data_IF_855432243575
#
_entry.id   IF_855432243575
#
_cell.length_a   1.000
_cell.length_b   1.000
_cell.length_c   1.000
_cell.angle_alpha   90.00
_cell.angle_beta   90.00
_cell.angle_gamma   90.00
#
_symmetry.space_group_name_H-M   'P 1'
#
loop_
_entity.id
_entity.type
_entity.pdbx_description
1 polymer ?
#
# COMPACT_ATOMS: atom_id res chain seq x y z
N UNK A 1 11.39 -31.06 4.52
CA UNK A 1 10.16 -30.81 4.07
C UNK A 1 9.57 -30.02 4.02
N UNK A 2 9.22 -29.03 4.52
CA UNK A 2 8.34 -27.50 4.99
C UNK A 2 8.48 -26.91 3.87
N UNK A 3 10.22 -26.56 3.48
CA UNK A 3 10.92 -25.65 2.46
C UNK A 3 10.25 -26.60 1.30
N UNK A 4 9.92 -27.39 0.96
CA UNK A 4 9.77 -28.14 -0.16
C UNK A 4 7.85 -27.82 -0.44
N UNK A 5 7.70 -28.27 0.51
CA UNK A 5 5.81 -27.63 0.79
C UNK A 5 5.70 -26.01 0.48
N UNK A 6 6.51 -25.73 1.21
CA UNK A 6 6.64 -23.79 0.89
C UNK A 6 6.67 -23.29 -0.48
N UNK A 7 7.76 -23.90 -1.33
CA UNK A 7 7.81 -23.74 -2.22
C UNK A 7 7.02 -24.83 -3.27
N UNK A 8 6.09 -25.65 -2.94
CA UNK A 8 5.08 -25.92 -4.28
C UNK A 8 4.11 -24.97 -3.95
N UNK A 9 3.68 -25.02 -3.12
CA UNK A 9 2.35 -23.77 -2.59
C UNK A 9 2.69 -22.62 -3.29
N UNK A 10 3.88 -22.11 -3.19
CA UNK A 10 4.10 -20.85 -3.94
C UNK A 10 4.29 -20.91 -5.64
N UNK A 11 4.58 -22.30 -6.02
CA UNK A 11 4.30 -22.51 -7.15
C UNK A 11 3.04 -23.18 -7.64
N UNK A 12 2.20 -23.02 -6.96
CA UNK A 12 0.62 -23.42 -7.34
C UNK A 12 -0.33 -21.97 -7.23
N UNK A 13 0.39 -21.16 -6.08
CA UNK A 13 -0.09 -19.53 -5.67
C UNK A 13 0.25 -19.78 -7.28
N UNK A 14 1.17 -19.20 -8.00
CA UNK A 14 1.75 -18.88 -9.38
C UNK A 14 0.90 -19.04 -10.29
N UNK A 15 0.58 -20.16 -10.20
CA UNK A 15 -0.89 -20.85 -11.44
C UNK A 15 -2.08 -20.53 -11.08
N UNK A 16 -2.54 -20.66 -9.55
CA UNK A 16 -3.33 -19.99 -9.40
C UNK A 16 -4.06 -18.96 -9.36
N UNK A 17 -3.44 -17.22 -9.55
CA UNK A 17 -3.67 -16.46 -10.01
C UNK A 17 -3.54 -16.27 -11.06
N UNK A 18 -2.64 -16.87 -12.04
CA UNK A 18 -2.80 -16.51 -13.35
C UNK A 18 -3.74 -17.25 -13.83
N UNK A 19 -4.42 -18.37 -13.68
CA UNK A 19 -5.72 -19.16 -13.73
C UNK A 19 -7.58 -17.91 -13.76
N UNK A 20 -7.15 -17.36 -11.96
CA UNK A 20 -8.15 -16.39 -11.49
C UNK A 20 -8.24 -15.17 -12.62
N UNK A 21 -6.97 -14.64 -12.82
CA UNK A 21 -7.22 -13.50 -14.07
C UNK A 21 -7.70 -13.83 -15.48
N UNK A 22 -6.81 -15.10 -15.71
CA UNK A 22 -7.83 -15.45 -16.85
C UNK A 22 -9.26 -15.81 -16.88
N UNK A 23 -9.32 -16.57 -16.27
CA UNK A 23 -10.71 -17.41 -15.89
C UNK A 23 -11.80 -16.21 -15.19
N UNK A 24 -11.68 -14.90 -14.32
CA UNK A 24 -12.25 -13.64 -14.68
C UNK A 24 -12.20 -13.44 -15.90
N UNK A 25 -11.47 -12.59 -16.11
CA UNK A 25 -11.68 -11.80 -17.81
C UNK A 25 -12.47 -12.54 -19.48
N UNK A 26 -11.81 -14.08 -19.09
CA UNK A 26 -12.49 -14.55 -20.28
C UNK A 26 -13.99 -14.95 -19.66
N UNK A 27 -14.43 -15.44 -18.46
CA UNK A 27 -15.93 -15.49 -18.34
C UNK A 27 -16.69 -14.33 -18.18
N UNK A 28 -16.13 -13.19 -17.98
CA UNK A 28 -16.40 -11.78 -18.36
C UNK A 28 -16.89 -11.72 -19.94
N UNK A 29 -16.16 -11.80 -20.70
CA UNK A 29 -16.15 -11.77 -22.43
C UNK A 29 -16.71 -12.15 -22.83
N UNK A 30 -16.90 -14.06 -22.33
CA UNK A 30 -17.88 -14.88 -23.22
C UNK A 30 -19.61 -14.82 -22.41
N UNK A 31 -19.61 -14.37 -21.00
CA UNK A 31 -20.59 -14.27 -20.34
C UNK A 31 -20.88 -15.75 -20.00
N UNK A 32 -19.97 -16.61 -19.37
CA UNK A 32 -19.90 -17.87 -18.89
C UNK A 32 -19.76 -18.02 -17.17
N UNK A 33 -20.78 -18.27 -16.25
CA UNK A 33 -20.66 -18.07 -15.02
C UNK A 33 -20.17 -18.88 -14.72
N UNK A 34 -20.09 -20.19 -14.88
CA UNK A 34 -19.59 -21.27 -14.15
C UNK A 34 -18.03 -20.57 -14.52
N UNK A 35 -17.33 -19.82 -15.60
CA UNK A 35 -15.83 -19.62 -15.32
C UNK A 35 -15.62 -18.99 -14.38
N UNK A 36 -16.65 -17.62 -14.45
CA UNK A 36 -17.01 -16.90 -13.77
C UNK A 36 -16.57 -17.68 -12.16
N UNK A 37 -17.21 -18.16 -11.63
CA UNK A 37 -17.63 -18.89 -10.48
C UNK A 37 -15.92 -19.66 -10.10
N UNK A 38 -15.41 -20.28 -10.93
CA UNK A 38 -14.06 -20.74 -11.27
C UNK A 38 -12.65 -19.56 -10.82
N UNK A 39 -12.77 -18.52 -11.79
CA UNK A 39 -11.74 -17.39 -11.21
C UNK A 39 -12.33 -17.02 -9.48
N UNK A 40 -13.32 -17.13 -9.13
CA UNK A 40 -13.30 -16.71 -7.87
C UNK A 40 -13.08 -17.46 -7.17
N UNK A 41 -13.24 -19.02 -7.15
CA UNK A 41 -12.47 -19.87 -6.52
C UNK A 41 -10.80 -20.29 -6.35
N UNK A 42 -10.54 -20.00 -7.68
CA UNK A 42 -8.75 -19.59 -7.53
C UNK A 42 -8.40 -18.81 -7.14
N UNK A 43 -8.96 -17.39 -6.66
CA UNK A 43 -8.56 -16.77 -6.21
C UNK A 43 -8.80 -16.97 -4.59
N UNK A 44 -9.74 -17.76 -3.84
CA UNK A 44 -9.60 -18.22 -2.20
C UNK A 44 -8.57 -19.30 -2.27
N UNK A 45 -8.30 -20.20 -3.61
CA UNK A 45 -7.12 -21.39 -3.53
C UNK A 45 -5.59 -20.58 -3.62
N UNK A 46 -5.74 -19.61 -4.46
CA UNK A 46 -4.66 -18.48 -3.99
C UNK A 46 -4.20 -18.06 -2.77
N UNK A 47 -5.22 -17.79 -2.13
CA UNK A 47 -4.86 -17.53 -0.64
C UNK A 47 -4.79 -18.43 0.53
N UNK A 48 -5.11 -19.94 0.14
CA UNK A 48 -4.96 -21.18 0.52
C UNK A 48 -3.32 -21.50 0.73
N UNK A 49 -2.92 -21.39 -0.64
CA UNK A 49 -1.67 -21.61 -1.05
C UNK A 49 -0.65 -20.96 -0.66
N UNK A 50 -0.99 -19.32 -0.64
CA UNK A 50 -0.02 -18.23 -0.36
C UNK A 50 0.09 -18.18 1.58
N UNK A 51 -1.08 -18.76 1.75
CA UNK A 51 -1.03 -18.91 3.64
C UNK A 51 -0.33 -20.22 4.14
N UNK A 52 0.05 -21.52 3.49
CA UNK A 52 0.50 -22.71 3.27
C UNK A 52 2.22 -22.04 3.20
N UNK A 53 2.46 -21.41 2.60
CA UNK A 53 3.58 -20.84 2.06
C UNK A 53 4.28 -20.01 3.88
N UNK A 54 3.34 -18.92 3.68
CA UNK A 54 3.55 -18.05 4.84
C UNK A 54 3.99 -18.90 6.31
N UNK A 55 3.21 -20.10 6.34
CA UNK A 55 3.14 -21.09 7.77
C UNK A 55 4.36 -21.68 7.75
N UNK A 56 4.58 -22.53 6.09
CA UNK A 56 6.05 -23.14 6.37
C UNK A 56 7.13 -22.32 6.55
N UNK A 57 7.22 -20.68 6.14
CA UNK A 57 7.80 -20.28 5.97
C UNK A 57 8.47 -19.44 7.99
N UNK A 58 7.19 -19.33 8.53
CA UNK A 58 7.33 -19.07 10.18
C UNK A 58 8.13 -20.17 10.94
N UNK A 59 7.54 -21.42 10.50
CA UNK A 59 8.02 -22.55 10.99
C UNK A 59 9.34 -22.97 10.80
N UNK A 60 9.74 -22.57 9.58
CA UNK A 60 11.25 -22.58 9.07
C UNK A 60 12.43 -22.06 10.39
N UNK A 61 12.03 -20.22 10.52
CA UNK A 61 12.33 -19.37 11.33
C UNK A 61 12.18 -20.02 12.60
N UNK A 62 11.00 -20.69 13.34
CA UNK A 62 10.81 -21.36 14.75
C UNK A 62 11.91 -22.40 14.67
N UNK A 63 12.35 -23.27 13.95
CA UNK A 63 12.86 -24.74 14.07
C UNK A 63 14.41 -24.14 13.60
N UNK A 64 14.77 -22.88 13.39
CA UNK A 64 16.29 -22.38 13.11
C UNK A 64 16.77 -23.48 11.99
N UNK A 65 15.62 -23.57 10.94
CA UNK A 65 16.60 -24.38 9.37
C UNK A 65 17.20 -23.85 8.61
N UNK A 66 18.51 -23.89 9.12
CA UNK A 66 19.31 -22.65 8.34
C UNK A 66 19.90 -23.46 7.29
N UNK A 67 19.68 -24.18 6.43
CA UNK A 67 19.34 -25.04 4.83
C UNK A 67 18.29 -24.04 4.11
N UNK A 68 17.92 -22.88 4.53
CA UNK A 68 17.16 -22.17 3.64
C UNK A 68 18.01 -20.81 3.77
N UNK A 69 18.42 -19.84 2.69
CA UNK A 69 19.12 -19.12 2.81
C UNK A 69 18.51 -17.87 3.17
N UNK A 70 17.05 -17.62 3.32
CA UNK A 70 16.62 -16.64 3.95
C UNK A 70 16.94 -16.78 5.89
N UNK A 71 16.82 -17.85 6.06
CA UNK A 71 16.45 -17.80 7.57
C UNK A 71 17.90 -18.05 8.06
N UNK A 72 19.35 -18.52 7.33
CA UNK A 72 20.59 -18.62 7.75
C UNK A 72 20.83 -16.91 7.56
N UNK A 73 20.71 -16.06 6.81
CA UNK A 73 21.14 -14.88 6.95
C UNK A 73 20.22 -13.55 7.82
N UNK A 74 18.98 -14.36 8.60
CA UNK A 74 18.41 -13.26 8.96
C UNK A 74 17.52 -13.84 10.62
N UNK A 75 18.36 -14.62 10.72
CA UNK A 75 18.23 -15.69 12.13
C UNK A 75 19.06 -16.31 12.84
N UNK A 76 19.34 -16.48 13.95
CA UNK A 76 20.71 -17.42 14.71
C UNK A 76 19.62 -18.20 15.60
N UNK A 77 20.42 -19.40 16.86
CA UNK A 77 19.60 -20.19 17.76
C UNK A 77 19.42 -19.03 18.82
N UNK A 78 19.83 -18.50 19.24
CA UNK A 78 19.91 -17.77 20.25
C UNK A 78 18.93 -16.85 20.09
N UNK A 79 18.41 -16.29 19.36
CA UNK A 79 17.31 -15.24 18.56
C UNK A 79 15.85 -15.82 19.35
N UNK A 80 15.23 -14.79 20.31
CA UNK A 80 14.10 -15.47 20.81
C UNK A 80 12.69 -15.56 19.95
N UNK A 81 11.95 -16.22 20.06
CA UNK A 81 11.33 -16.57 18.88
C UNK A 81 10.48 -15.50 18.62
N UNK A 82 10.06 -14.90 19.31
CA UNK A 82 9.15 -13.45 18.91
C UNK A 82 10.13 -12.55 17.31
N UNK A 83 11.24 -12.53 17.64
CA UNK A 83 12.16 -12.28 16.53
C UNK A 83 12.51 -13.35 15.51
N UNK A 84 12.70 -14.53 16.03
CA UNK A 84 12.50 -15.59 15.09
C UNK A 84 11.33 -15.06 13.96
N UNK A 85 10.53 -14.56 14.77
CA UNK A 85 8.86 -15.34 13.71
C UNK A 85 9.30 -13.58 12.98
N UNK A 86 9.46 -12.82 13.52
CA UNK A 86 9.35 -11.25 13.19
C UNK A 86 10.66 -10.92 12.08
N UNK A 87 11.50 -11.74 11.91
CA UNK A 87 12.49 -12.36 10.76
C UNK A 87 11.58 -12.44 9.50
N UNK A 88 10.64 -13.23 9.21
CA UNK A 88 9.56 -13.05 8.17
C UNK A 88 9.46 -11.54 7.41
N UNK A 89 9.49 -10.93 8.33
CA UNK A 89 9.40 -9.40 7.58
C UNK A 89 10.06 -8.52 8.04
N UNK A 90 11.77 -8.99 8.07
CA UNK A 90 12.95 -8.13 9.00
C UNK A 90 13.71 -8.23 7.24
N UNK A 91 13.79 -8.94 6.19
CA UNK A 91 14.37 -8.95 4.97
C UNK A 91 13.63 -8.96 3.81
N UNK A 92 13.88 -9.18 2.50
CA UNK A 92 13.68 -8.54 1.29
C UNK A 92 12.35 -9.98 0.86
N UNK A 93 12.76 -11.38 1.04
CA UNK A 93 12.08 -12.03 0.56
C UNK A 93 10.87 -12.74 1.26
N UNK A 94 11.02 -12.72 2.50
CA UNK A 94 9.86 -12.66 3.78
C UNK A 94 8.93 -11.58 3.53
N UNK A 95 9.09 -10.15 3.43
CA UNK A 95 8.35 -8.90 3.89
C UNK A 95 7.46 -9.07 2.47
N UNK A 96 8.15 -9.33 1.70
CA UNK A 96 7.24 -9.31 -0.38
C UNK A 96 6.01 -10.52 0.15
N UNK A 97 6.37 -11.73 0.42
CA UNK A 97 5.97 -12.92 0.89
C UNK A 97 4.82 -12.44 1.93
N UNK A 98 5.14 -11.46 2.95
CA UNK A 98 4.04 -11.10 3.56
C UNK A 98 2.69 -10.08 3.07
N UNK A 99 3.53 -9.15 2.60
CA UNK A 99 2.82 -8.26 1.44
C UNK A 99 1.82 -9.03 0.66
N UNK A 100 2.50 -9.79 -0.03
CA UNK A 100 1.62 -10.68 -1.42
C UNK A 100 0.46 -11.83 -0.42
N UNK A 101 0.59 -11.85 1.01
CA UNK A 101 -0.14 -12.73 1.74
C UNK A 101 -1.19 -11.94 1.96
N UNK A 102 -1.10 -11.13 2.52
CA UNK A 102 -1.61 -9.79 2.91
C UNK A 102 -2.80 -9.61 1.92
N UNK A 103 -2.49 -9.49 0.49
CA UNK A 103 -3.07 -9.01 -0.53
C UNK A 103 -4.58 -9.84 -1.27
N UNK A 104 -3.77 -11.22 -0.45
CA UNK A 104 -4.83 -12.50 -1.07
C UNK A 104 -5.75 -12.78 0.08
N UNK A 105 -5.50 -12.45 1.48
CA UNK A 105 -6.33 -12.41 2.19
C UNK A 105 -7.46 -11.27 2.16
N UNK A 106 -6.89 -9.65 1.81
CA UNK A 106 -7.92 -8.65 1.55
C UNK A 106 -8.84 -9.53 0.28
N UNK A 107 -8.30 -9.77 -0.94
CA UNK A 107 -8.67 -10.24 -1.60
C UNK A 107 -10.05 -11.68 -1.82
N UNK A 108 -9.79 -12.59 -0.46
CA UNK A 108 -10.22 -13.45 0.00
C UNK A 108 -11.81 -13.00 0.60
N UNK A 109 -11.67 -11.81 1.18
CA UNK A 109 -12.30 -10.79 2.56
C UNK A 109 -13.09 -10.65 1.35
N UNK A 110 -12.79 -9.75 0.56
CA UNK A 110 -13.50 -8.68 -0.47
C UNK A 110 -14.54 -9.83 -1.31
N UNK A 111 -13.94 -10.79 -1.61
CA UNK A 111 -15.00 -12.00 -3.07
C UNK A 111 -15.75 -12.53 -1.68
N UNK A 112 -15.57 -13.05 -0.48
CA UNK A 112 -16.40 -13.76 0.37
C UNK A 112 -17.50 -12.52 0.76
N UNK A 113 -17.42 -11.21 0.99
CA UNK A 113 -18.26 -10.24 1.46
C UNK A 113 -19.37 -9.62 0.33
N UNK A 114 -18.37 -9.41 -0.94
CA UNK A 114 -19.54 -8.71 -1.78
C UNK A 114 -19.59 -9.42 -2.83
N UNK A 115 -19.61 -10.43 -3.37
CA UNK A 115 -20.05 -11.76 -4.56
C UNK A 115 -21.21 -11.23 -4.48
N UNK A 116 -22.35 -11.99 -3.84
CA UNK A 116 -23.74 -11.17 -3.87
C UNK A 116 -24.27 -10.25 -3.96
N UNK A 117 -23.86 -8.94 -3.43
CA UNK A 117 -23.63 -7.80 -3.27
C UNK A 117 -23.49 -7.02 -4.57
N UNK A 118 -22.57 -7.19 -5.01
CA UNK A 118 -22.09 -6.65 -6.42
C UNK A 118 -22.08 -7.85 -7.77
N UNK A 119 -22.33 -8.28 -7.71
CA UNK A 119 -22.29 -9.46 -8.61
C UNK A 119 -21.70 -9.22 -10.23
N UNK A 120 -22.47 -7.71 -10.31
CA UNK A 120 -21.81 -7.63 -11.98
C UNK A 120 -20.55 -6.81 -12.18
N UNK A 121 -20.29 -6.72 -10.87
CA UNK A 121 -18.71 -6.02 -10.73
C UNK A 121 -17.45 -6.86 -10.02
N UNK A 122 -18.00 -7.49 -9.52
CA UNK A 122 -17.04 -8.66 -8.61
C UNK A 122 -15.92 -9.47 -9.51
N UNK A 123 -16.63 -9.90 -10.50
CA UNK A 123 -15.77 -10.27 -11.82
C UNK A 123 -14.81 -9.70 -11.85
N UNK A 124 -15.05 -8.38 -12.26
CA UNK A 124 -14.02 -7.43 -12.62
C UNK A 124 -12.74 -7.11 -11.40
N UNK A 125 -13.16 -6.50 -10.03
CA UNK A 125 -12.68 -6.41 -8.70
C UNK A 125 -11.42 -7.73 -8.49
N UNK A 126 -12.42 -9.11 -8.89
CA UNK A 126 -11.38 -10.16 -8.50
C UNK A 126 -10.07 -10.26 -9.61
N UNK A 127 -10.35 -9.89 -10.93
CA UNK A 127 -9.13 -10.15 -11.80
C UNK A 127 -8.38 -8.55 -11.63
N UNK A 128 -8.41 -7.69 -10.77
CA UNK A 128 -7.60 -6.33 -10.41
C UNK A 128 -6.63 -7.02 -9.63
N UNK A 129 -7.50 -7.45 -8.31
CA UNK A 129 -6.88 -8.04 -7.20
C UNK A 129 -6.12 -9.20 -7.45
N UNK A 130 -6.26 -9.75 -8.19
CA UNK A 130 -5.32 -11.42 -8.72
C UNK A 130 -4.64 -10.83 -10.22
N UNK A 131 -4.63 -9.87 -10.66
CA UNK A 131 -3.37 -9.38 -11.30
C UNK A 131 -2.45 -8.95 -10.60
N UNK A 132 -2.83 -8.41 -9.66
CA UNK A 132 -1.56 -7.58 -8.53
C UNK A 132 -1.12 -8.95 -7.93
N UNK A 133 -1.96 -9.79 -7.58
CA UNK A 133 -1.78 -10.83 -6.86
C UNK A 133 -0.59 -11.53 -7.92
N UNK A 134 -0.77 -11.66 -8.82
CA UNK A 134 0.00 -12.22 -10.06
C UNK A 134 1.22 -11.98 -9.67
N UNK A 135 1.54 -10.87 -10.01
CA UNK A 135 2.90 -9.90 -9.81
C UNK A 135 3.47 -10.50 -8.80
N UNK A 136 2.91 -10.34 -7.27
CA UNK A 136 3.67 -10.87 -6.42
C UNK A 136 4.18 -12.29 -6.33
N UNK A 137 3.44 -13.11 -6.62
CA UNK A 137 3.27 -14.30 -6.63
C UNK A 137 4.92 -14.73 -7.50
N UNK A 138 4.68 -13.75 -9.01
CA UNK A 138 5.53 -13.95 -10.19
C UNK A 138 7.37 -13.54 -9.66
N UNK A 139 6.86 -12.62 -8.40
CA UNK A 139 8.24 -12.05 -7.99
C UNK A 139 8.61 -13.23 -6.70
N UNK A 140 7.73 -13.78 -6.08
CA UNK A 140 8.55 -14.87 -5.32
C UNK A 140 8.89 -16.03 -5.61
N UNK A 141 8.15 -16.18 -7.02
CA UNK A 141 9.03 -17.50 -7.79
C UNK A 141 10.09 -17.23 -8.34
N UNK A 142 10.45 -16.35 -9.18
CA UNK A 142 11.00 -15.90 -10.44
C UNK A 142 12.29 -14.50 -9.69
N UNK A 143 12.21 -14.08 -8.60
CA UNK A 143 13.00 -12.99 -8.51
C UNK A 143 13.44 -13.18 -6.49
N UNK A 144 12.72 -13.58 -5.89
CA UNK A 144 12.72 -13.20 -4.45
C UNK A 144 12.37 -14.48 -3.72
N UNK A 145 12.86 -15.57 -3.76
CA UNK A 145 11.82 -16.88 -3.00
C UNK A 145 12.76 -16.98 -1.89
N UNK A 146 11.85 -16.83 -0.77
CA UNK A 146 12.15 -17.34 0.16
C UNK A 146 12.26 -18.70 0.64
N UNK A 147 12.47 -19.51 0.10
CA UNK A 147 12.68 -21.07 -0.15
C UNK A 147 14.24 -21.55 -0.92
N UNK A 148 14.78 -20.29 -1.16
CA UNK A 148 15.71 -20.78 -1.87
C UNK A 148 16.85 -21.39 -0.95
N UNK A 149 17.85 -22.37 -1.04
CA UNK A 149 18.33 -23.15 -0.04
C UNK A 149 19.99 -22.48 -0.47
N UNK A 150 20.71 -22.46 0.85
CA UNK A 150 21.83 -21.90 1.11
C UNK A 150 22.82 -22.82 0.30
N UNK A 151 23.35 -22.45 -1.02
CA UNK A 151 24.63 -22.85 -1.31
C UNK A 151 25.83 -22.64 -0.96
N UNK A 152 27.02 -22.90 -1.70
CA UNK A 152 28.34 -22.46 -1.47
C UNK A 152 28.87 -22.32 -3.25
N UNK A 153 28.92 -20.85 -3.37
CA UNK A 153 29.59 -20.50 -4.88
C UNK A 153 31.28 -20.19 -4.66
N UNK A 154 31.58 -21.26 -5.47
CA UNK A 154 33.19 -21.17 -6.14
C UNK A 154 33.01 -20.68 -7.45
N UNK A 155 33.90 -20.06 -7.38
CA UNK A 155 34.14 -19.80 -9.19
C UNK A 155 34.53 -20.98 -10.53
N UNK A 156 34.70 -22.09 -9.89
CA UNK A 156 35.51 -23.49 -10.99
C UNK A 156 33.85 -24.54 -10.51
N UNK A 157 32.90 -23.85 -9.46
CA UNK A 157 31.99 -25.63 -9.14
C UNK A 157 30.64 -24.85 -9.11
N UNK A 158 29.68 -26.08 -9.76
CA UNK A 158 28.14 -25.68 -9.86
C UNK A 158 27.80 -25.35 -7.94
N UNK A 159 27.00 -24.83 -7.47
CA UNK A 159 26.69 -23.96 -6.22
C UNK A 159 26.11 -25.65 -5.44
N UNK A 160 27.05 -25.58 -4.53
CA UNK A 160 26.91 -26.97 -3.45
C UNK A 160 25.92 -26.54 -2.72
N UNK A 161 25.30 -27.65 -2.32
CA UNK A 161 24.49 -27.09 -0.91
C UNK A 161 24.89 -27.33 -0.02
N UNK A 162 24.77 -26.03 1.35
CA UNK A 162 25.86 -25.99 2.39
C UNK A 162 24.57 -25.63 3.57
N UNK A 163 24.91 -26.37 4.82
CA UNK A 163 24.17 -26.13 5.72
C UNK A 163 24.67 -25.28 6.78
N UNK A 164 25.06 -23.95 7.27
CA UNK A 164 25.79 -23.30 8.17
C UNK A 164 25.42 -23.89 9.53
N UNK A 165 26.36 -24.14 10.33
CA UNK A 165 26.13 -24.63 12.28
C UNK A 165 24.72 -23.81 12.95
N UNK A 166 25.10 -22.63 12.48
CA UNK A 166 24.26 -21.27 13.00
C UNK A 166 24.23 -20.04 12.02
N UNK A 167 22.61 -19.40 12.21
CA UNK A 167 22.56 -18.38 10.83
C UNK A 167 23.47 -17.03 11.61
N UNK A 168 23.26 -15.65 10.63
CA UNK A 168 24.35 -14.68 11.06
C UNK A 168 23.55 -13.82 12.04
N UNK A 169 22.45 -14.27 12.47
CA UNK A 169 21.03 -13.40 13.00
C UNK A 169 20.68 -12.40 12.54
N UNK A 170 19.61 -11.59 13.38
CA UNK A 170 18.82 -10.67 12.70
C UNK A 170 19.65 -9.37 13.52
N UNK A 171 19.53 -8.27 12.15
CA UNK A 171 20.10 -7.02 12.47
C UNK A 171 19.24 -6.88 13.72
N UNK A 172 20.92 -6.22 14.86
CA UNK A 172 20.21 -5.65 16.07
C UNK A 172 19.44 -4.34 16.21
N UNK A 173 19.16 -3.61 15.09
CA UNK A 173 18.34 -2.49 14.85
C UNK A 173 17.17 -3.05 15.02
N UNK A 174 16.69 -4.22 14.27
CA UNK A 174 15.26 -5.02 14.00
C UNK A 174 15.09 -5.65 15.54
N UNK A 175 15.92 -5.81 16.25
CA UNK A 175 15.40 -6.51 17.64
C UNK A 175 14.72 -5.45 18.78
N UNK A 176 13.52 -5.31 18.37
CA UNK A 176 13.11 -4.11 19.04
C UNK A 176 11.33 -4.24 19.00
N UNK A 177 10.54 -4.45 20.44
CA UNK A 177 9.21 -5.12 20.37
C UNK A 177 8.27 -4.01 19.38
N UNK A 178 8.69 -2.35 19.01
CA UNK A 178 7.93 -1.85 18.17
C UNK A 178 8.51 -2.50 16.55
N UNK A 179 9.67 -2.96 16.22
CA UNK A 179 9.74 -3.97 15.02
C UNK A 179 9.30 -4.90 15.08
N UNK A 180 8.72 -5.76 15.70
CA UNK A 180 7.85 -6.45 15.76
C UNK A 180 6.26 -6.65 15.47
N UNK A 181 5.58 -4.94 15.69
CA UNK A 181 4.21 -4.97 15.51
C UNK A 181 4.31 -3.68 14.28
N UNK A 182 4.92 -2.57 14.32
CA UNK A 182 4.94 -1.80 13.67
C UNK A 182 4.70 -1.83 11.61
N UNK A 183 5.82 -3.17 11.22
CA UNK A 183 5.78 -3.86 9.84
C UNK A 183 4.50 -4.20 9.47
N UNK A 184 3.87 -5.34 10.45
CA UNK A 184 2.65 -5.75 10.28
C UNK A 184 1.30 -4.83 10.14
N UNK A 185 1.41 -3.24 10.98
CA UNK A 185 0.50 -2.53 10.85
C UNK A 185 0.31 -1.60 9.53
N UNK A 186 1.83 -1.64 9.01
CA UNK A 186 1.67 -0.53 7.67
C UNK A 186 1.84 -1.55 6.65
N UNK A 187 2.13 -3.02 6.74
CA UNK A 187 1.49 -3.79 5.29
C UNK A 187 0.05 -3.65 5.76
N UNK A 188 -1.02 -3.82 6.53
CA UNK A 188 -2.03 -4.11 6.51
C UNK A 188 -3.02 -2.38 5.51
N UNK A 189 -2.25 -1.62 6.25
CA UNK A 189 -2.47 -0.11 5.65
C UNK A 189 -2.04 -0.12 4.18
N UNK A 190 -0.93 0.02 3.36
CA UNK A 190 -0.72 -0.19 2.45
C UNK A 190 -1.35 -1.26 1.13
N UNK A 191 -0.83 -2.61 1.83
CA UNK A 191 -2.05 -3.75 0.50
C UNK A 191 -3.60 -3.25 0.78
N UNK A 192 -3.77 -2.54 1.98
CA UNK A 192 -5.70 -2.09 1.97
C UNK A 192 -6.10 -1.29 1.10
N UNK A 193 -4.92 -0.25 0.40
CA UNK A 193 -5.48 0.40 -0.55
C UNK A 193 -5.34 -0.29 -1.91
N UNK A 194 -5.57 -1.58 -2.36
CA UNK A 194 -5.56 -2.32 -3.61
C UNK A 194 -7.17 -2.65 -3.39
N UNK A 195 -7.88 -2.94 -2.78
CA UNK A 195 -9.41 -2.63 -2.59
C UNK A 195 -9.99 -1.87 -3.25
N UNK A 196 -9.97 -0.51 -2.65
CA UNK A 196 -10.68 1.07 -3.44
C UNK A 196 -10.31 1.03 -4.45
N UNK A 197 -8.68 0.59 -4.82
CA UNK A 197 -8.38 0.89 -6.48
C UNK A 197 -9.14 -0.18 -7.32
N UNK A 198 -9.65 -1.52 -6.80
CA UNK A 198 -9.70 -2.34 -7.88
C UNK A 198 -11.52 -2.49 -7.84
N UNK A 199 -11.98 -1.48 -6.76
CA UNK A 199 -13.13 -1.03 -7.27
C UNK A 199 -13.76 -0.07 -8.33
N UNK A 200 -12.51 0.80 -7.65
CA UNK A 200 -12.75 2.15 -8.75
C UNK A 200 -12.55 1.63 -10.43
N UNK A 201 -11.79 0.86 -10.62
CA UNK A 201 -10.80 -0.21 -11.95
C UNK A 201 -12.47 -0.97 -12.49
N UNK A 202 -12.85 -1.77 -11.38
CA UNK A 202 -14.11 -1.96 -12.04
C UNK A 202 -15.42 -1.44 -12.38
N UNK A 203 -15.62 -0.45 -11.50
CA UNK A 203 -16.28 0.69 -11.59
C UNK A 203 -16.32 1.30 -13.16
N UNK A 204 -14.95 1.21 -13.43
CA UNK A 204 -15.02 2.09 -14.72
C UNK A 204 -14.68 1.39 -15.67
N UNK A 205 -14.71 0.33 -15.84
CA UNK A 205 -14.88 -0.98 -16.69
C UNK A 205 -16.22 -1.31 -16.98
N UNK A 206 -17.15 -1.42 -15.74
CA UNK A 206 -18.48 -1.89 -15.98
C UNK A 206 -19.31 -0.58 -16.08
N UNK A 207 -18.78 0.98 -16.23
CA UNK A 207 -19.44 1.83 -16.55
C UNK A 207 -20.62 2.14 -14.72
N UNK A 208 -20.63 1.29 -14.20
CA UNK A 208 -21.47 1.54 -12.84
C UNK A 208 -20.95 2.35 -12.10
N UNK A 209 -21.02 3.69 -12.30
CA UNK A 209 -20.32 4.50 -11.48
C UNK A 209 -21.19 5.33 -10.91
N UNK A 210 -22.20 4.99 -10.01
CA UNK A 210 -22.97 5.19 -8.53
C UNK A 210 -22.72 4.83 -8.10
N UNK A 211 -23.22 5.27 -6.28
CA UNK A 211 -22.98 5.45 -5.16
C UNK A 211 -22.33 3.98 -4.48
N UNK A 212 -22.99 2.62 -4.89
CA UNK A 212 -22.83 1.32 -4.30
C UNK A 212 -21.70 1.35 -3.98
N UNK A 213 -20.59 1.18 -4.97
CA UNK A 213 -18.94 0.88 -4.84
C UNK A 213 -18.47 1.83 -4.18
N UNK A 214 -18.73 3.21 -3.86
CA UNK A 214 -18.60 4.19 -3.37
C UNK A 214 -18.10 3.58 -1.75
N UNK A 215 -19.59 3.37 -1.05
CA UNK A 215 -19.77 2.74 0.11
C UNK A 215 -18.66 1.59 0.46
N UNK A 216 -18.87 1.02 -0.51
CA UNK A 216 -17.61 -0.27 0.15
C UNK A 216 -16.09 0.06 -0.12
N UNK A 217 -16.01 1.21 -0.79
CA UNK A 217 -14.22 1.63 -1.57
C UNK A 217 -14.38 2.70 0.07
N UNK A 218 -15.15 3.80 0.80
CA UNK A 218 -14.65 4.35 1.49
C UNK A 218 -14.72 3.21 2.95
N UNK A 219 -15.38 2.06 3.14
CA UNK A 219 -15.09 1.33 4.14
C UNK A 219 -13.68 0.96 4.48
N UNK A 220 -13.48 0.20 3.20
CA UNK A 220 -11.57 -0.21 3.14
C UNK A 220 -10.85 0.44 3.08
N UNK A 221 -11.21 1.70 2.37
CA UNK A 221 -10.38 2.69 2.80
C UNK A 221 -9.58 3.13 3.82
N UNK A 222 -10.81 3.21 5.34
CA UNK A 222 -10.83 3.42 6.32
C UNK A 222 -10.25 2.68 7.05
N UNK A 223 -10.24 1.29 6.94
CA UNK A 223 -9.48 -0.07 7.37
C UNK A 223 -8.11 -0.09 6.95
N UNK A 224 -7.57 0.43 5.69
CA UNK A 224 -6.31 0.70 5.05
C UNK A 224 -5.89 2.07 5.91
N UNK A 225 -6.13 3.14 5.98
CA UNK A 225 -5.83 4.09 6.85
C UNK A 225 -5.71 4.39 8.06
N UNK A 226 -6.69 3.58 9.13
CA UNK A 226 -6.04 3.23 10.22
C UNK A 226 -5.07 2.49 10.39
N UNK A 227 -4.73 1.24 9.65
CA UNK A 227 -4.26 0.29 10.24
C UNK A 227 -2.39 1.46 9.94
N UNK A 228 -2.74 2.22 8.80
CA UNK A 228 -1.65 3.17 8.14
C UNK A 228 -1.40 4.29 9.05
N UNK A 229 -1.71 4.43 9.76
CA UNK A 229 -2.03 5.37 10.98
C UNK A 229 -1.29 5.04 11.95
N UNK A 230 -2.00 3.68 12.75
CA UNK A 230 -0.99 3.24 13.89
C UNK A 230 0.36 2.81 13.13
N UNK A 231 0.30 2.17 11.90
CA UNK A 231 2.16 1.82 11.58
C UNK A 231 3.23 2.87 12.02
N UNK A 232 2.67 3.93 10.99
CA UNK A 232 3.58 4.98 10.93
C UNK A 232 3.63 5.61 12.74
N UNK A 233 2.51 5.32 13.64
CA UNK A 233 3.09 6.10 15.08
C UNK A 233 3.79 5.17 15.88
N UNK A 234 3.61 3.67 15.47
CA UNK A 234 4.52 2.74 16.28
C UNK A 234 5.62 3.15 15.32
N UNK A 235 6.03 3.49 14.27
CA UNK A 235 7.13 2.98 13.44
C UNK A 235 7.88 4.24 14.43
N UNK A 236 7.39 5.57 14.14
CA UNK A 236 8.15 6.90 14.91
C UNK A 236 8.54 6.60 16.52
N UNK A 237 7.57 5.56 17.48
CA UNK A 237 8.27 4.92 18.47
C UNK A 237 9.31 4.75 18.36
N UNK A 238 9.35 3.65 17.11
CA UNK A 238 10.62 2.65 17.24
C UNK A 238 11.64 3.65 16.75
N UNK A 239 11.76 4.60 15.65
CA UNK A 239 12.78 5.70 15.69
C UNK A 239 13.26 6.31 16.42
N UNK A 240 12.19 6.69 17.53
CA UNK A 240 12.58 7.17 18.82
C UNK A 240 13.48 6.12 19.66
N UNK A 241 13.55 5.18 20.09
CA UNK A 241 14.23 4.27 20.28
C UNK A 241 15.55 4.25 19.99
N UNK A 242 15.31 4.09 18.58
CA UNK A 242 16.66 3.76 18.03
C UNK A 242 17.69 5.10 18.48
N UNK A 243 18.38 5.78 19.17
CA UNK A 243 19.38 6.60 19.36
C UNK A 243 20.25 7.30 18.71
N UNK A 244 20.14 6.45 17.34
CA UNK A 244 21.08 7.24 15.94
C UNK A 244 20.06 7.99 15.16
N UNK A 245 18.69 8.01 14.94
CA UNK A 245 17.54 8.18 13.93
C UNK A 245 17.17 9.67 14.22
N UNK A 246 17.57 10.26 14.85
CA UNK A 246 17.23 12.05 14.73
C UNK A 246 15.75 11.84 15.76
N UNK A 247 15.33 11.19 15.75
CA UNK A 247 13.87 11.64 16.90
C UNK A 247 12.82 10.19 17.09
N UNK A 248 11.85 10.62 16.83
CA UNK A 248 10.42 10.27 15.95
C UNK A 248 9.94 10.21 14.77
N UNK A 249 10.62 11.65 13.79
CA UNK A 249 10.12 11.43 12.69
C UNK A 249 11.95 12.51 11.68
N UNK A 250 12.14 11.70 11.31
CA UNK A 250 13.39 12.19 10.38
C UNK A 250 13.36 12.67 9.12
N UNK A 251 11.84 12.69 8.09
CA UNK A 251 11.56 12.48 6.90
C UNK A 251 12.51 11.73 6.00
N UNK A 252 12.88 10.52 6.67
CA UNK A 252 13.55 9.42 5.91
C UNK A 252 12.43 8.53 5.13
N UNK A 253 13.20 8.67 3.85
CA UNK A 253 12.31 8.01 2.54
C UNK A 253 11.67 6.80 2.94
N UNK A 254 11.75 5.88 3.50
CA UNK A 254 10.79 4.60 4.14
C UNK A 254 9.82 5.81 4.85
N UNK A 255 10.03 6.46 5.46
CA UNK A 255 8.78 7.25 6.49
C UNK A 255 8.19 7.78 6.03
N UNK A 256 8.59 8.58 4.34
CA UNK A 256 7.80 9.21 4.24
C UNK A 256 7.18 8.37 2.60
N UNK A 257 8.08 7.13 2.49
CA UNK A 257 6.65 6.17 1.75
C UNK A 257 5.57 5.61 2.33
N UNK A 258 5.85 5.70 3.49
CA UNK A 258 4.04 5.71 4.86
C UNK A 258 3.11 6.61 4.37
N UNK A 259 3.90 8.21 5.05
CA UNK A 259 3.15 9.02 4.55
C UNK A 259 2.23 9.41 3.65
N UNK A 260 3.00 9.07 2.29
CA UNK A 260 2.22 9.64 1.16
C UNK A 260 0.71 8.99 0.64
N UNK A 261 0.38 7.60 1.03
CA UNK A 261 -0.87 6.96 0.24
C UNK A 261 -1.85 7.77 1.40
N UNK A 262 -1.22 7.63 3.12
CA UNK A 262 -1.83 8.10 4.25
C UNK A 262 -2.71 9.74 3.98
N UNK A 263 -1.20 10.63 3.50
CA UNK A 263 -2.30 12.37 3.19
C UNK A 263 -3.46 11.47 1.56
N UNK A 264 -3.43 11.00 0.55
CA UNK A 264 -3.83 11.01 -0.46
C UNK A 264 -5.26 9.88 0.37
N UNK A 265 -5.31 8.98 0.88
CA UNK A 265 -6.02 8.32 1.68
C UNK A 265 -7.44 9.18 2.71
N UNK A 266 -6.56 10.03 3.43
CA UNK A 266 -7.13 11.13 4.03
C UNK A 266 -8.28 11.97 3.29
N UNK A 267 -7.46 12.59 2.26
CA UNK A 267 -8.41 13.43 1.12
C UNK A 267 -9.19 12.96 1.18
N UNK A 268 -9.36 11.69 0.07
CA UNK A 268 -10.37 10.60 -0.04
C UNK A 268 -11.25 10.29 0.78
N UNK A 269 -11.10 10.07 1.99
CA UNK A 269 -11.97 9.58 2.86
C UNK A 269 -12.91 11.53 3.25
N UNK A 270 -12.36 12.80 3.33
CA UNK A 270 -13.10 13.92 3.09
C UNK A 270 -13.68 13.82 1.77
N UNK A 271 -12.93 14.12 0.95
CA UNK A 271 -14.06 14.25 -0.47
C UNK A 271 -15.31 13.03 -0.67
N UNK A 272 -14.98 11.78 -0.51
CA UNK A 272 -16.10 10.70 -0.62
C UNK A 272 -17.37 11.55 0.49
N UNK A 273 -17.23 11.76 0.86
CA UNK A 273 -18.27 12.63 1.99
C UNK A 273 -19.67 12.88 1.28
N UNK A 274 -18.30 14.46 0.57
CA UNK A 274 -19.23 15.23 -0.61
C UNK A 274 -19.69 14.76 -1.50
N UNK A 275 -18.97 13.36 -1.82
CA UNK A 275 -20.31 12.83 -3.10
C UNK A 275 -20.88 11.83 -2.41
N UNK A 276 -20.88 11.34 -1.46
CA UNK A 276 -22.11 10.17 -0.96
C UNK A 276 -23.34 11.27 -0.50
N UNK A 277 -23.33 12.84 -0.22
CA UNK A 277 -24.39 13.68 -0.02
C UNK A 277 -24.80 14.89 -1.00
N UNK A 278 -23.94 14.23 -1.91
CA UNK A 278 -24.50 15.70 -2.91
C UNK A 278 -24.33 15.36 -4.59
N UNK A 279 -23.40 14.25 -4.71
CA UNK A 279 -23.53 13.19 -6.10
C UNK A 279 -22.21 14.46 -6.74
N UNK A 280 -21.21 14.73 -5.96
CA UNK A 280 -20.43 15.49 -6.47
C UNK A 280 -19.18 14.87 -6.57
N UNK A 281 -18.00 15.69 -6.75
CA UNK A 281 -16.45 14.87 -6.61
C UNK A 281 -16.10 13.48 -7.57
N UNK A 282 -17.06 13.18 -8.26
CA UNK A 282 -16.71 11.84 -9.15
C UNK A 282 -15.64 11.53 -9.42
N UNK A 283 -15.25 12.36 -10.47
CA UNK A 283 -13.54 12.28 -10.92
C UNK A 283 -12.49 12.37 -9.93
N UNK A 284 -12.77 13.06 -8.83
CA UNK A 284 -11.47 14.02 -7.85
C UNK A 284 -11.88 12.45 -7.14
N UNK A 285 -12.57 11.82 -6.45
CA UNK A 285 -12.55 10.42 -5.62
C UNK A 285 -11.98 8.97 -6.29
N UNK A 286 -12.08 8.83 -7.52
CA UNK A 286 -11.66 8.24 -8.61
C UNK A 286 -9.90 8.51 -8.84
N UNK A 287 -9.31 9.83 -9.16
CA UNK A 287 -8.41 9.90 -9.18
C UNK A 287 -7.66 9.88 -7.27
N UNK A 288 -8.09 9.90 -6.97
CA UNK A 288 -7.63 10.08 -5.42
C UNK A 288 -7.30 8.37 -5.10
N UNK A 289 -8.41 7.75 -5.33
CA UNK A 289 -8.12 6.36 -4.99
C UNK A 289 -7.15 5.74 -5.83
N UNK A 290 -7.16 6.16 -7.11
CA UNK A 290 -5.79 5.28 -7.98
C UNK A 290 -4.77 6.11 -7.42
N UNK A 291 -4.63 7.27 -7.10
CA UNK A 291 -3.28 8.03 -6.34
C UNK A 291 -2.77 7.17 -5.42
N UNK A 292 -3.53 6.99 -4.32
CA UNK A 292 -3.12 6.23 -2.88
C UNK A 292 -2.94 5.25 -3.48
N UNK A 293 -3.77 3.98 -4.24
CA UNK A 293 -2.92 2.95 -4.37
C UNK A 293 -1.48 3.12 -4.74
N UNK A 294 -1.19 3.87 -5.79
CA UNK A 294 0.05 4.12 -7.29
C UNK A 294 1.21 4.42 -6.19
N UNK A 295 0.43 5.60 -5.09
CA UNK A 295 1.43 6.09 -3.60
C UNK A 295 1.98 5.18 -2.86
N UNK A 296 0.91 3.73 -2.84
CA UNK A 296 1.42 2.54 -2.11
C UNK A 296 2.80 1.43 -2.19
N UNK A 297 2.49 1.44 -3.70
CA UNK A 297 3.09 0.66 -4.96
C UNK A 297 4.49 1.25 -4.55
N UNK A 298 4.55 2.59 -4.72
CA UNK A 298 5.92 3.04 -4.96
C UNK A 298 6.18 3.25 -3.92
N UNK A 299 5.92 3.33 -2.52
CA UNK A 299 6.63 3.21 -1.22
C UNK A 299 7.04 1.79 -0.92
N UNK A 300 6.28 1.06 -1.37
CA UNK A 300 6.86 -0.60 -1.64
C UNK A 300 8.20 -0.65 -2.74
N UNK A 301 8.39 0.31 -4.14
CA UNK A 301 9.28 0.47 -4.67
C UNK A 301 10.34 1.14 -4.04
N UNK A 302 10.25 2.24 -3.60
CA UNK A 302 10.85 3.16 -2.54
C UNK A 302 12.06 2.56 -2.05
N UNK A 303 11.20 1.71 -1.03
CA UNK A 303 11.89 0.71 -0.01
C UNK A 303 12.57 -0.51 -0.58
N UNK A 304 12.31 -0.61 -1.65
CA UNK A 304 13.27 -1.79 -2.23
C UNK A 304 14.10 -2.46 -3.08
N UNK A 305 14.05 -0.84 -4.03
CA UNK A 305 14.66 -0.92 -5.03
C UNK A 305 16.06 -0.34 -4.57
N UNK A 306 16.47 0.52 -4.04
CA UNK A 306 17.71 1.16 -3.55
C UNK A 306 18.32 2.16 -4.32
N UNK A 307 17.12 2.71 -5.15
CA UNK A 307 17.15 4.13 -5.83
C UNK A 307 17.09 5.21 -4.83
N UNK A 308 16.89 5.42 -3.70
CA UNK A 308 17.03 6.40 -2.18
C UNK A 308 17.98 5.25 -1.16
N UNK A 309 18.88 6.32 -0.74
CA UNK A 309 19.51 5.86 0.33
C UNK A 309 18.46 5.84 1.69
N UNK A 310 18.09 5.10 2.14
CA UNK A 310 17.68 5.08 3.60
C UNK A 310 17.93 4.53 4.90
N UNK A 311 17.93 4.84 6.19
CA UNK A 311 18.51 4.16 6.96
C UNK A 311 17.44 3.49 7.33
N UNK A 312 16.15 3.28 6.93
CA UNK A 312 15.28 2.05 7.38
C UNK A 312 15.23 0.67 6.59
N UNK A 313 15.84 1.12 5.13
CA UNK A 313 16.15 0.22 4.51
C UNK A 313 16.85 -0.97 4.66
N UNK A 314 16.06 -2.06 5.13
CA UNK A 314 17.25 -3.23 5.00
C UNK A 314 17.26 -4.45 4.61
N UNK A 315 16.54 -3.89 3.49
CA UNK A 315 16.70 -5.22 2.18
C UNK A 315 16.33 -4.21 1.13
N UNK A 316 17.56 -4.24 0.02
CA UNK A 316 17.96 -3.60 -1.33
C UNK A 316 17.90 -4.85 -2.12
N UNK A 317 17.57 -5.05 -3.46
CA UNK A 317 17.85 -5.50 -3.92
C UNK A 317 17.44 -5.20 -5.72
N UNK A 318 18.10 -5.94 -6.79
CA UNK A 318 17.83 -5.61 -8.18
C UNK A 318 16.56 -5.74 -8.96
N UNK A 319 15.17 -5.46 -7.78
CA UNK A 319 13.71 -5.67 -8.14
C UNK A 319 13.05 -4.42 -8.67
N UNK A 320 14.12 -3.24 -8.64
CA UNK A 320 13.37 -2.00 -8.60
C UNK A 320 12.91 -1.89 -9.99
N UNK A 321 13.45 -2.38 -10.99
CA UNK A 321 12.76 -2.90 -12.10
C UNK A 321 11.77 -3.17 -12.18
N UNK A 322 11.21 -4.53 -12.11
CA UNK A 322 10.13 -4.89 -11.98
C UNK A 322 8.51 -3.86 -11.13
N UNK A 323 9.47 -3.65 -10.31
CA UNK A 323 8.06 -2.96 -9.73
C UNK A 323 7.59 -1.46 -10.58
N UNK A 324 8.93 -0.76 -10.89
CA UNK A 324 8.68 0.37 -12.08
C UNK A 324 7.96 0.10 -13.04
N UNK A 325 8.34 -1.21 -13.75
CA UNK A 325 7.16 -1.55 -14.79
C UNK A 325 5.96 -1.65 -14.43
N UNK A 326 5.90 -2.04 -12.99
CA UNK A 326 4.35 -2.75 -12.83
C UNK A 326 3.45 -1.40 -12.24
N UNK A 327 4.25 -0.05 -11.14
CA UNK A 327 4.08 0.93 -11.58
C UNK A 327 3.52 1.53 -12.61
N UNK A 328 4.37 1.87 -13.75
CA UNK A 328 3.90 2.33 -15.87
C UNK A 328 2.84 2.01 -15.49
N UNK A 329 2.82 0.54 -15.69
CA UNK A 329 1.51 -0.17 -16.42
C UNK A 329 0.22 -0.28 -15.35
N UNK A 330 0.30 -0.41 -14.33
CA UNK A 330 -0.73 0.02 -13.26
C UNK A 330 -1.10 1.70 -13.62
N UNK A 331 -0.72 2.46 -13.50
CA UNK A 331 -0.83 3.91 -13.47
C UNK A 331 -1.44 3.82 -15.04
N UNK A 332 -0.61 3.41 -15.81
CA UNK A 332 -1.31 4.05 -17.52
C UNK A 332 -2.30 3.44 -17.90
N UNK A 333 -2.58 2.10 -17.23
CA UNK A 333 -4.22 1.40 -17.09
C UNK A 333 -5.60 2.06 -16.71
N UNK A 334 -4.87 2.43 -15.55
CA UNK A 334 -5.88 3.08 -14.54
C UNK A 334 -6.17 5.01 -15.29
N UNK A 335 -4.95 5.69 -15.79
CA UNK A 335 -5.31 6.74 -16.44
C UNK A 335 -5.83 6.72 -17.34
N UNK A 336 -5.97 5.44 -17.99
CA UNK A 336 -6.31 5.23 -19.57
C UNK A 336 -8.20 5.11 -19.82
N UNK A 337 -8.08 3.90 -18.77
CA UNK A 337 -9.78 3.76 -18.47
C UNK A 337 -10.43 5.27 -17.37
N UNK A 338 -9.73 5.81 -17.24
CA UNK A 338 -10.30 7.17 -16.54
C UNK A 338 -10.59 8.52 -17.34
N UNK A 339 -9.48 8.41 -18.34
CA UNK A 339 -10.05 9.38 -19.16
C UNK A 339 -11.00 8.63 -20.52
N UNK A 340 -10.90 7.52 -20.98
CA UNK A 340 -11.92 7.01 -21.46
C UNK A 340 -13.53 7.23 -20.74
N UNK A 341 -13.54 7.11 -19.53
CA UNK A 341 -14.74 7.17 -19.02
C UNK A 341 -14.81 8.42 -18.18
N UNK A 342 -14.45 9.17 -18.50
CA UNK A 342 -14.60 10.95 -18.06
C UNK A 342 -15.70 11.52 -18.72
N UNK A 343 -16.71 11.09 -19.59
CA UNK A 343 -17.61 11.90 -19.95
C UNK A 343 -19.18 11.04 -19.36
N UNK A 344 -18.53 9.88 -18.95
CA UNK A 344 -19.62 9.15 -18.08
C UNK A 344 -19.77 9.46 -16.55
N UNK A 345 -18.52 10.23 -15.89
CA UNK A 345 -18.11 10.58 -14.60
C UNK A 345 -18.95 12.01 -14.14
N UNK A 346 -19.71 12.21 -14.83
CA UNK A 346 -20.27 14.02 -14.69
C UNK A 346 -20.98 14.04 -13.40
N UNK A 347 -20.68 15.19 -12.32
CA UNK A 347 -21.29 15.05 -11.47
C UNK A 347 -22.43 15.55 -11.75
N UNK A 348 -23.71 15.19 -10.96
CA UNK A 348 -25.02 15.13 -10.99
C UNK A 348 -25.80 16.89 -10.20
N UNK A 349 -24.39 17.58 -9.60
CA UNK A 349 -24.35 18.96 -8.79
C UNK A 349 -22.84 19.79 -9.35
N UNK A 350 -22.95 20.80 -9.06
CA UNK A 350 -21.75 21.55 -9.30
C UNK A 350 -21.32 22.84 -8.02
N UNK A 351 -20.46 23.12 -7.76
CA UNK A 351 -20.21 23.64 -6.43
C UNK A 351 -20.59 25.47 -6.69
N UNK A 352 -22.07 25.62 -6.17
CA UNK A 352 -22.14 27.15 -6.46
C UNK A 352 -21.63 28.37 -5.83
N UNK A 353 -20.89 27.94 -4.55
CA UNK A 353 -19.94 28.75 -3.51
C UNK A 353 -18.43 28.56 -3.44
N UNK A 354 -17.68 29.28 -3.20
CA UNK A 354 -16.17 28.87 -3.11
C UNK A 354 -16.45 29.15 -1.51
N UNK A 355 -17.15 29.77 -0.64
CA UNK A 355 -17.33 30.00 0.96
C UNK A 355 -18.48 29.47 1.17
N UNK A 356 -17.98 27.78 0.98
CA UNK A 356 -19.28 26.94 1.69
C UNK A 356 -18.06 25.41 1.97
N UNK A 357 -18.97 24.71 2.73
CA UNK A 357 -18.77 23.47 3.52
C UNK A 357 -17.96 22.30 2.11
N UNK A 358 -18.65 22.39 1.44
CA UNK A 358 -18.21 21.62 -0.08
C UNK A 358 -16.51 22.60 -0.63
N UNK A 359 -16.41 23.50 -0.50
CA UNK A 359 -15.51 23.98 -0.94
C UNK A 359 -14.23 23.87 -0.18
N UNK A 360 -14.44 24.09 1.25
CA UNK A 360 -14.04 23.83 2.23
C UNK A 360 -13.04 22.29 2.28
N UNK A 361 -13.90 21.12 1.76
CA UNK A 361 -13.53 20.00 1.95
C UNK A 361 -12.74 19.90 0.60
N UNK A 362 -13.11 20.44 -0.56
CA UNK A 362 -12.12 20.83 -1.97
C UNK A 362 -10.62 21.30 -1.69
N UNK A 363 -10.80 22.36 -0.54
CA UNK A 363 -9.35 23.04 -0.34
C UNK A 363 -8.91 22.10 0.45
N UNK A 364 -9.08 21.64 1.66
CA UNK A 364 -8.52 20.62 2.46
C UNK A 364 -7.53 19.72 1.45
N UNK A 365 -8.23 19.00 0.49
CA UNK A 365 -7.85 18.16 -0.27
C UNK A 365 -6.89 18.49 -1.10
N UNK A 366 -6.94 19.89 -1.23
CA UNK A 366 -5.88 20.14 -2.39
C UNK A 366 -4.69 20.58 -1.19
N UNK A 367 -4.93 20.97 -0.12
CA UNK A 367 -3.51 21.18 0.67
C UNK A 367 -2.85 19.67 1.09
N UNK A 368 -3.80 18.65 1.27
CA UNK A 368 -3.37 17.49 1.07
C UNK A 368 -2.29 16.88 0.19
N UNK A 369 -3.02 17.10 -0.93
CA UNK A 369 -2.33 16.76 -2.44
C UNK A 369 -1.09 17.42 -2.16
N UNK A 370 -0.78 18.85 -1.91
CA UNK A 370 0.32 19.55 -1.62
C UNK A 370 1.66 19.11 -0.63
N UNK A 371 0.89 18.95 0.31
CA UNK A 371 2.02 18.32 1.14
C UNK A 371 2.45 17.04 0.56
N UNK A 372 1.57 16.23 0.28
CA UNK A 372 1.97 14.87 -0.95
C UNK A 372 2.81 14.95 -1.86
N UNK A 373 3.06 15.87 -2.40
CA UNK A 373 3.88 16.50 -3.95
C UNK A 373 5.10 17.36 -3.23
N UNK A 374 5.18 18.00 -1.70
CA UNK A 374 5.92 18.56 -1.44
C UNK A 374 6.93 17.20 -0.91
N UNK A 375 6.08 16.10 0.01
CA UNK A 375 7.05 15.40 0.57
C UNK A 375 7.76 13.98 -0.58
N UNK A 376 6.84 13.83 -1.88
CA UNK A 376 7.31 12.97 -3.02
C UNK A 376 8.61 13.73 -3.56
N UNK A 377 8.47 14.89 -4.22
CA UNK A 377 9.19 16.04 -4.80
C UNK A 377 10.50 15.77 -3.66
N UNK A 378 10.46 15.90 -2.57
CA UNK A 378 11.80 15.95 -1.57
C UNK A 378 12.38 14.67 -1.86
N UNK A 379 11.61 13.93 -1.69
CA UNK A 379 12.00 12.53 -1.57
C UNK A 379 12.69 12.16 -2.90
N UNK A 380 12.15 12.47 -4.23
CA UNK A 380 12.67 11.79 -5.54
C UNK A 380 13.87 12.89 -5.69
N UNK A 381 13.80 14.02 -5.21
CA UNK A 381 14.81 14.62 -5.80
C UNK A 381 16.60 14.36 -5.87
N UNK A 382 16.80 14.05 -4.58
CA UNK A 382 18.16 13.14 -4.93
C UNK A 382 18.52 12.69 -6.30
N UNK A 383 17.44 11.08 -6.33
CA UNK A 383 17.24 10.72 -7.77
C UNK A 383 17.05 11.37 -9.03
N UNK A 384 16.30 12.53 -8.98
CA UNK A 384 16.03 13.49 -10.01
C UNK A 384 17.57 13.80 -10.22
N UNK A 385 18.54 14.64 -9.34
CA UNK A 385 19.54 15.20 -9.23
C UNK A 385 20.49 14.71 -9.69
N UNK A 386 20.62 12.92 -9.55
CA UNK A 386 21.94 12.00 -10.17
C UNK A 386 21.51 12.56 -11.85
N UNK A 387 20.27 11.98 -11.42
CA UNK A 387 19.67 11.94 -13.15
C UNK A 387 20.20 12.66 -14.68
N UNK A 388 20.14 14.29 -13.76
CA UNK A 388 20.05 15.03 -14.80
C UNK A 388 21.29 15.61 -14.63
N UNK A 389 22.28 15.16 -13.58
CA UNK A 389 23.26 16.49 -13.71
C UNK A 389 24.24 15.32 -12.74
N UNK A 390 24.53 14.32 -12.61
CA UNK A 390 25.59 13.48 -12.47
C UNK A 390 25.22 13.68 -10.83
N UNK A 391 24.99 14.07 -10.24
CA UNK A 391 24.98 14.74 -8.40
C UNK A 391 24.26 14.15 -7.57
N UNK A 392 24.00 13.45 -6.78
CA UNK A 392 23.10 13.21 -5.77
C UNK A 392 22.86 14.60 -4.74
N UNK A 393 21.42 15.30 -5.13
CA UNK A 393 21.50 16.19 -3.91
C UNK A 393 20.85 16.03 -2.68
N UNK A 394 21.07 15.18 -1.63
CA UNK A 394 20.36 15.01 -0.47
C UNK A 394 19.48 16.06 -0.04
N UNK A 395 18.47 15.91 0.22
CA UNK A 395 16.81 16.40 1.20
C UNK A 395 16.82 16.19 2.07
N UNK A 396 17.28 16.60 3.39
CA UNK A 396 16.62 16.44 4.69
C UNK A 396 15.87 17.40 5.17
N UNK A 397 15.22 16.91 6.81
CA UNK A 397 14.81 17.66 7.52
C UNK A 397 14.43 19.48 7.12
N UNK A 398 15.42 19.93 6.67
CA UNK A 398 14.91 21.74 7.04
C UNK A 398 14.18 21.68 5.63
N UNK A 399 14.25 20.77 4.10
CA UNK A 399 13.66 21.42 3.70
C UNK A 399 11.87 20.85 3.95
N UNK A 400 11.96 19.54 4.42
CA UNK A 400 10.78 19.57 4.65
C UNK A 400 9.65 19.77 5.81
N UNK A 401 10.36 20.38 6.81
CA UNK A 401 10.05 21.05 7.85
C UNK A 401 9.73 22.33 7.22
N UNK A 402 10.35 23.18 6.60
CA UNK A 402 10.03 24.27 5.82
C UNK A 402 8.71 24.47 4.85
N UNK A 403 8.47 23.38 4.19
CA UNK A 403 7.59 22.97 3.28
C UNK A 403 5.93 22.70 4.04
N UNK A 404 6.47 21.53 4.82
CA UNK A 404 5.48 20.52 5.88
C UNK A 404 4.66 21.61 6.68
N UNK A 405 5.50 21.75 7.24
CA UNK A 405 5.09 22.70 8.45
C UNK A 405 4.16 23.61 8.48
N UNK A 406 3.94 24.86 7.85
CA UNK A 406 2.97 25.67 7.30
C UNK A 406 1.78 25.44 6.56
N UNK A 407 2.33 24.35 5.25
CA UNK A 407 1.05 22.99 5.24
C UNK A 407 0.09 22.52 6.48
N UNK A 408 0.95 21.87 7.52
CA UNK A 408 0.43 21.01 8.70
C UNK A 408 -0.48 22.26 9.10
N UNK A 409 -0.04 23.58 9.33
CA UNK A 409 -0.82 24.41 10.21
C UNK A 409 -1.77 24.98 9.74
N UNK A 410 -1.95 25.35 8.41
CA UNK A 410 -2.79 25.84 7.45
C UNK A 410 -3.94 24.22 7.50
N UNK A 411 -3.44 23.31 7.43
CA UNK A 411 -4.40 21.86 7.56
C UNK A 411 -5.15 22.09 8.90
N UNK A 412 -4.75 22.06 10.10
CA UNK A 412 -5.27 22.61 11.93
C UNK A 412 -6.26 23.42 11.57
N UNK A 413 -5.65 24.64 11.27
CA UNK A 413 -6.95 26.18 10.90
C UNK A 413 -7.94 25.28 10.28
N UNK A 414 -7.91 25.08 9.04
CA UNK A 414 -8.92 24.45 8.48
C UNK A 414 -10.16 22.96 9.05
N UNK A 415 -9.09 22.67 9.74
CA UNK A 415 -9.79 21.42 10.67
C UNK A 415 -10.64 21.90 11.94
N UNK A 416 -10.04 23.48 12.33
CA UNK A 416 -11.10 23.86 12.80
C UNK A 416 -12.39 24.91 12.36
N UNK A 417 -11.57 25.58 11.13
CA UNK A 417 -13.02 26.24 10.72
C UNK A 417 -14.32 25.50 9.46
N UNK A 418 -13.93 24.04 9.19
CA UNK A 418 -14.34 23.31 7.96
C UNK A 418 -15.63 23.07 8.59
N UNK A 419 -15.86 22.59 9.83
CA UNK A 419 -17.04 22.00 10.49
C UNK A 419 -18.10 22.98 10.54
N UNK A 420 -17.66 23.82 11.12
CA UNK A 420 -18.04 25.40 11.51
C UNK A 420 -19.00 25.86 10.03
N UNK A 421 -18.46 25.99 9.54
CA UNK A 421 -19.17 26.17 7.76
C UNK A 421 -20.82 25.99 7.27
N UNK A 422 -21.07 26.44 6.87
CA UNK A 422 -22.72 25.86 6.60
C UNK A 422 -22.38 25.25 4.99
N UNK A 423 -23.73 24.17 4.62
CA UNK A 423 -23.18 23.67 3.07
C UNK A 423 -23.83 24.61 2.29
N UNK A 424 -24.01 24.65 1.07
CA UNK A 424 -23.90 25.49 -0.16
C UNK A 424 -23.45 27.09 -0.04
N UNK A 425 -23.53 27.57 0.98
CA UNK A 425 -23.45 28.85 1.11
C UNK A 425 -23.31 29.74 2.40
N UNK A 426 -22.12 29.92 3.35
CA UNK A 426 -22.41 30.29 4.68
C UNK A 426 -22.54 31.85 4.43
N UNK A 427 -23.43 32.34 5.25
CA UNK A 427 -23.93 33.79 5.29
C UNK A 427 -23.01 34.15 6.44
N UNK A 428 -22.81 35.52 6.29
CA UNK A 428 -22.19 36.65 7.08
C UNK A 428 -22.93 36.48 8.67
N UNK A 429 -24.38 36.03 8.79
CA UNK A 429 -24.67 36.20 10.05
C UNK A 429 -24.76 34.58 10.47
N UNK A 430 -24.56 33.67 9.96
CA UNK A 430 -23.84 32.06 10.31
C UNK A 430 -22.46 32.11 10.52
N UNK A 431 -21.66 32.92 9.71
CA UNK A 431 -20.27 33.07 10.32
C UNK A 431 -20.39 33.74 11.42
N UNK A 432 -20.56 34.85 12.04
CA UNK A 432 -20.66 35.59 13.06
C UNK A 432 -21.26 34.84 14.21
N UNK A 433 -22.29 33.65 13.79
CA UNK A 433 -22.78 32.88 15.45
C UNK A 433 -22.19 31.76 15.26
N UNK A 434 -21.23 31.59 14.40
CA UNK A 434 -20.34 29.78 14.45
C UNK A 434 -19.45 30.18 15.23
N UNK A 435 -18.07 31.83 14.86
CA UNK A 435 -17.03 32.04 15.56
C UNK A 435 -17.08 32.93 16.59
N UNK A 436 -18.24 33.51 16.79
CA UNK A 436 -17.87 34.36 17.97
C UNK A 436 -17.48 33.48 19.21
N UNK A 437 -18.75 32.78 19.39
CA UNK A 437 -18.08 32.33 20.88
C UNK A 437 -17.01 31.50 21.29
N UNK A 438 -16.65 30.75 20.19
CA UNK A 438 -14.94 29.63 20.30
C UNK A 438 -14.20 30.93 20.21
N UNK A 439 -14.24 32.23 19.85
CA UNK A 439 -13.02 33.27 19.53
C UNK A 439 -13.51 34.22 21.06
N UNK A 440 -14.23 34.07 21.55
CA UNK A 440 -14.39 34.71 22.55
C UNK A 440 -13.87 33.94 23.98
N UNK A 441 -13.46 32.85 23.32
CA UNK A 441 -13.34 31.80 24.89
C UNK A 441 -11.97 31.59 24.65
N UNK A 442 -11.44 31.40 23.25
CA UNK A 442 -10.16 31.56 23.25
C UNK A 442 -9.31 32.70 23.64
#
# INVERSE_FOLDING_TARGET
MAAQFGQFALALAWVVTAYSVVASVLGIRFKHDKLIASGRNAALAATASITTAIICLGYLFAVSDFSIKYIAAHSNRDLPIYFKISSIWGGQEGSLLFWGWLLTVYTALVVIQNWRKHSAMMPYVTAVLMATSLFFTSMHLFAVNPFNQTVIVSSQVSPIPFVPRDGAGLNPLLQDAYMVIHPPMLYLGFVGFAVPFAFAMAALITKQLGDTWIRTTRRWTMVAWMFLSIGILLGGKWAYHELGWGGFWAWDPVENASLMPWLIGTAFLHSVMVQEKKGMLKVWNVVLVIMAYIMAIFGTFLTRSGVVNSVHAFAQSSIGGYFAAFLIIALSGALYLLFDRLPHLKSDNQMESMISRESSFLFNNLILLAACFAVFWGTMFPVISEAIKGVKITVGPPFFNKVNVPIAIFLMFLTGVGPLLAWRKASTNSLKRNFLSPAIMA
#
